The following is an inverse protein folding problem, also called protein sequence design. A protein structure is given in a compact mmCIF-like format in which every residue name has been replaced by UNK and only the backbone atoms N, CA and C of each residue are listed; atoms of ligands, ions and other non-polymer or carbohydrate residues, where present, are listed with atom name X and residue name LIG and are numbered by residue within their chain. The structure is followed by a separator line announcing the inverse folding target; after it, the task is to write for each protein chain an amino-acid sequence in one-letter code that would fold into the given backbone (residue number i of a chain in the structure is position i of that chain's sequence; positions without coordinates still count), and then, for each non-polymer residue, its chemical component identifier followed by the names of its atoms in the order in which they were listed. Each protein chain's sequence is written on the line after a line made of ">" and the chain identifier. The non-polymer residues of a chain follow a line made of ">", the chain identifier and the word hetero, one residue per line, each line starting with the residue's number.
data_IF_920362061620
#
_entry.id   IF_920362061620
#
_cell.length_a   1.000
_cell.length_b   1.000
_cell.length_c   1.000
_cell.angle_alpha   90.00
_cell.angle_beta   90.00
_cell.angle_gamma   90.00
#
_symmetry.space_group_name_H-M   'P 1'
#
loop_
_entity.id
_entity.type
_entity.pdbx_description
1 polymer ?
#
# COMPACT_ATOMS: atom_id res chain seq x y z
N UNK A 1 -28.70 18.60 -33.80
CA UNK A 1 -27.89 17.91 -33.64
C UNK A 1 -27.01 18.29 -32.25
N UNK A 2 -27.27 20.01 -31.87
CA UNK A 2 -27.05 19.88 -30.78
C UNK A 2 -27.47 19.69 -29.44
N UNK A 3 -28.91 19.06 -29.35
CA UNK A 3 -29.27 18.59 -28.12
C UNK A 3 -28.86 17.55 -27.80
N UNK A 4 -28.32 16.18 -28.57
CA UNK A 4 -27.39 15.23 -28.51
C UNK A 4 -26.34 15.86 -27.43
N UNK A 5 -25.91 16.63 -28.35
CA UNK A 5 -24.39 16.95 -27.28
C UNK A 5 -24.48 17.32 -25.60
N UNK A 6 -25.38 18.07 -25.64
CA UNK A 6 -25.82 18.75 -24.31
C UNK A 6 -26.07 17.38 -23.62
N UNK A 7 -26.88 16.31 -23.97
CA UNK A 7 -27.63 15.15 -22.97
C UNK A 7 -26.43 14.64 -22.82
N UNK A 8 -25.67 14.16 -23.60
CA UNK A 8 -23.60 13.51 -23.65
C UNK A 8 -22.97 14.24 -22.52
N UNK A 9 -23.21 15.80 -22.71
CA UNK A 9 -22.44 16.38 -21.67
C UNK A 9 -22.72 16.06 -20.11
N UNK A 10 -24.05 16.82 -20.29
CA UNK A 10 -24.31 16.59 -18.42
C UNK A 10 -24.46 15.59 -18.26
N UNK A 11 -24.51 14.28 -19.06
CA UNK A 11 -24.55 12.29 -18.51
C UNK A 11 -22.97 12.69 -18.31
N UNK A 12 -21.75 13.17 -18.82
CA UNK A 12 -20.79 12.76 -18.47
C UNK A 12 -20.42 13.62 -17.14
N UNK A 13 -20.44 14.67 -17.12
CA UNK A 13 -20.45 15.42 -15.60
C UNK A 13 -21.06 14.59 -14.75
N UNK A 14 -22.35 14.29 -14.54
CA UNK A 14 -23.10 13.86 -13.21
C UNK A 14 -22.23 12.35 -13.60
N UNK A 15 -21.98 11.84 -14.48
CA UNK A 15 -20.58 10.52 -14.34
C UNK A 15 -19.56 10.89 -13.33
N UNK A 16 -18.54 11.96 -13.64
CA UNK A 16 -17.67 12.55 -13.23
C UNK A 16 -17.94 12.57 -11.89
N UNK A 17 -19.21 13.42 -11.44
CA UNK A 17 -19.49 13.77 -10.22
C UNK A 17 -19.96 12.75 -9.05
N UNK A 18 -20.34 11.95 -10.16
CA UNK A 18 -20.74 10.56 -9.18
C UNK A 18 -19.71 9.67 -8.57
N UNK A 19 -19.01 9.31 -9.81
CA UNK A 19 -17.68 8.99 -9.34
C UNK A 19 -16.91 9.51 -8.42
N UNK A 20 -16.80 11.32 -8.32
CA UNK A 20 -15.84 12.00 -7.40
C UNK A 20 -17.12 12.33 -5.71
N UNK A 21 -18.30 11.90 -6.04
CA UNK A 21 -19.31 11.92 -5.01
C UNK A 21 -19.17 10.80 -4.06
N UNK A 22 -18.62 9.21 -3.94
CA UNK A 22 -18.33 8.49 -3.40
C UNK A 22 -16.69 8.44 -2.49
N UNK A 23 -16.29 9.44 -2.88
CA UNK A 23 -14.71 9.71 -2.44
C UNK A 23 -14.25 10.85 -1.38
N UNK A 24 -15.00 10.90 -0.31
CA UNK A 24 -14.63 12.33 0.45
C UNK A 24 -13.72 12.00 0.83
N UNK A 25 -12.80 13.17 1.52
CA UNK A 25 -11.30 12.74 1.70
C UNK A 25 -11.37 11.62 2.69
N UNK A 26 -10.04 10.90 2.76
CA UNK A 26 -9.89 9.48 3.70
C UNK A 26 -9.30 10.35 5.33
N UNK A 27 -10.41 10.34 5.82
CA UNK A 27 -9.77 10.89 7.57
C UNK A 27 -9.44 9.35 8.30
N UNK A 28 -8.07 9.60 8.57
CA UNK A 28 -7.08 8.30 9.60
C UNK A 28 -7.02 9.02 10.67
N UNK A 29 -7.21 8.38 12.07
CA UNK A 29 -6.87 9.10 12.85
C UNK A 29 -7.01 7.87 14.33
N UNK A 30 -5.56 8.15 15.46
CA UNK A 30 -5.76 7.36 16.47
C UNK A 30 -6.84 7.49 17.73
N UNK A 31 -7.48 6.48 18.04
CA UNK A 31 -8.09 6.20 18.74
C UNK A 31 -8.64 5.43 19.72
N UNK A 32 -8.11 5.77 20.90
CA UNK A 32 -7.56 4.97 22.02
C UNK A 32 -6.28 4.16 21.50
N UNK A 33 -6.35 3.12 21.97
CA UNK A 33 -5.54 1.84 21.42
C UNK A 33 -5.71 1.33 19.41
N UNK A 34 -6.25 2.44 18.79
CA UNK A 34 -6.19 1.79 17.64
C UNK A 34 -6.60 2.56 16.61
N UNK A 35 -6.55 2.15 15.55
CA UNK A 35 -6.68 3.13 14.07
C UNK A 35 -7.96 3.13 13.63
N UNK A 36 -8.87 4.22 13.44
CA UNK A 36 -9.90 4.50 12.28
C UNK A 36 -9.35 5.35 11.12
N UNK A 37 -10.14 4.53 9.95
CA UNK A 37 -9.95 5.06 8.67
C UNK A 37 -11.47 5.47 8.37
N UNK A 38 -12.06 6.22 7.75
CA UNK A 38 -12.93 6.46 7.24
C UNK A 38 -13.59 7.26 6.11
N UNK A 39 -14.79 7.83 5.06
CA UNK A 39 -15.08 8.12 4.81
C UNK A 39 -16.52 8.34 4.74
N UNK A 40 -17.15 9.08 3.43
CA UNK A 40 -18.73 8.72 3.98
C UNK A 40 -19.21 7.29 3.62
N UNK A 41 -18.66 6.46 2.98
CA UNK A 41 -19.01 4.73 2.80
C UNK A 41 -18.32 3.84 3.67
N UNK A 42 -17.29 3.89 4.06
CA UNK A 42 -16.24 2.51 4.40
C UNK A 42 -15.92 3.43 5.82
N UNK A 43 -16.16 2.74 6.88
CA UNK A 43 -15.40 3.04 8.05
C UNK A 43 -14.80 1.57 8.97
N UNK A 44 -13.88 2.16 8.75
CA UNK A 44 -12.63 0.70 9.43
C UNK A 44 -11.89 1.08 10.42
N UNK A 45 -12.73 0.06 12.07
CA UNK A 45 -11.60 0.30 13.51
C UNK A 45 -10.76 -0.84 13.02
N UNK A 46 -9.57 -0.33 13.29
CA UNK A 46 -7.88 -1.43 14.05
C UNK A 46 -7.70 -1.52 15.03
N UNK A 47 -7.45 -2.71 15.72
CA UNK A 47 -6.63 -3.02 16.49
C UNK A 47 -4.97 -2.47 16.17
N UNK A 48 -3.75 -1.67 16.79
CA UNK A 48 -3.01 -1.48 16.32
C UNK A 48 -1.86 -2.04 17.54
N UNK A 49 -0.85 -2.77 17.15
CA UNK A 49 0.17 -2.81 18.56
C UNK A 49 1.55 -2.80 17.90
N UNK A 50 2.50 -2.06 18.99
CA UNK A 50 3.62 -1.98 19.19
C UNK A 50 4.11 -0.98 17.81
N UNK A 51 5.17 -0.19 18.21
CA UNK A 51 5.42 0.84 17.77
C UNK A 51 7.03 0.10 16.59
N UNK A 52 6.80 -0.36 15.67
CA UNK A 52 8.08 -1.05 14.66
C UNK A 52 8.66 -0.39 13.63
N UNK A 53 9.49 -0.30 13.58
CA UNK A 53 10.64 -0.16 11.81
C UNK A 53 11.05 -0.89 11.60
N UNK A 54 10.67 -1.00 10.00
CA UNK A 54 11.10 -1.91 8.91
C UNK A 54 11.66 -1.91 8.18
N UNK A 55 12.92 -2.09 7.95
CA UNK A 55 14.22 -1.92 6.51
C UNK A 55 14.13 -3.02 5.71
N UNK A 56 14.79 -2.70 4.42
CA UNK A 56 14.86 -3.68 3.33
C UNK A 56 15.53 -2.57 2.07
N UNK A 57 15.35 -3.52 0.95
CA UNK A 57 15.36 -3.43 -0.18
C UNK A 57 14.21 -3.58 -0.97
N UNK A 58 13.11 -2.31 -1.33
CA UNK A 58 12.22 -2.12 -2.07
C UNK A 58 12.17 -2.82 -3.53
N UNK A 59 11.44 -3.66 -3.66
CA UNK A 59 11.40 -4.70 -5.49
C UNK A 59 10.46 -4.36 -6.28
N UNK A 60 9.32 -4.82 -5.48
CA UNK A 60 7.95 -4.67 -6.09
C UNK A 60 6.92 -3.89 -5.16
N UNK A 61 6.01 -3.20 -5.53
CA UNK A 61 5.04 -2.46 -5.20
C UNK A 61 3.49 -2.40 -6.15
N UNK A 62 2.87 -2.61 -5.25
CA UNK A 62 1.85 -2.05 -6.05
C UNK A 62 0.40 -1.12 -5.17
N UNK A 63 -0.37 -0.63 -6.16
CA UNK A 63 -1.07 0.12 -6.05
C UNK A 63 -2.23 -0.54 -5.59
N UNK A 64 -2.86 0.06 -4.48
CA UNK A 64 -4.04 -0.58 -3.64
C UNK A 64 -5.32 0.40 -3.82
N UNK A 65 -6.39 -0.14 -3.92
CA UNK A 65 -8.06 0.37 -4.29
C UNK A 65 -8.24 1.91 -3.47
N UNK A 66 -7.52 1.65 -1.95
CA UNK A 66 -7.80 3.10 -1.17
C UNK A 66 -8.62 2.36 -0.17
N UNK A 67 -9.48 3.36 0.20
CA UNK A 67 -10.66 3.24 0.77
C UNK A 67 -11.61 1.79 0.72
N UNK A 68 -11.54 1.40 -0.19
CA UNK A 68 -12.38 -0.39 -0.65
C UNK A 68 -11.59 -1.54 -0.32
N UNK A 69 -10.38 -0.74 -0.05
CA UNK A 69 -9.70 -1.86 0.55
C UNK A 69 -8.89 -1.93 1.94
N UNK A 70 -9.72 -1.27 2.97
CA UNK A 70 -9.31 -0.79 4.29
C UNK A 70 -8.71 0.28 4.68
N UNK A 71 -8.52 1.14 3.44
CA UNK A 71 -7.76 2.13 3.82
C UNK A 71 -5.97 2.15 3.13
N UNK A 72 -5.94 1.11 2.30
CA UNK A 72 -4.56 0.48 1.95
C UNK A 72 -4.65 1.17 0.84
N UNK A 73 -3.58 2.27 0.48
CA UNK A 73 -2.77 2.91 -0.40
C UNK A 73 -1.79 1.93 -0.69
N UNK A 74 -0.88 1.27 -0.67
CA UNK A 74 0.01 0.45 -1.02
C UNK A 74 0.53 -0.59 -0.82
N UNK A 75 0.64 -1.74 -1.75
CA UNK A 75 1.31 -2.73 -1.01
C UNK A 75 3.11 -2.74 -1.61
N UNK A 76 3.66 -3.46 -0.42
CA UNK A 76 5.22 -3.26 -0.75
C UNK A 76 5.66 -4.57 -0.41
N UNK A 77 6.56 -5.30 -1.61
CA UNK A 77 7.96 -6.32 -1.45
C UNK A 77 8.82 -5.65 -1.08
N UNK A 78 9.58 -6.47 -0.23
CA UNK A 78 10.82 -6.49 0.46
C UNK A 78 11.90 -7.41 1.02
N UNK A 79 12.68 -6.97 0.59
CA UNK A 79 13.95 -8.23 1.39
C UNK A 79 14.70 -7.81 2.04
N UNK A 80 15.54 -8.48 3.38
CA UNK A 80 16.42 -7.75 4.22
C UNK A 80 17.80 -7.73 2.98
N UNK A 81 19.19 -7.11 3.47
CA UNK A 81 20.09 -6.75 2.87
C UNK A 81 20.83 -8.28 2.05
N UNK A 82 20.58 -9.21 2.80
CA UNK A 82 20.85 -10.67 3.05
C UNK A 82 20.61 -11.32 1.31
N UNK A 83 19.13 -11.25 1.74
CA UNK A 83 18.11 -11.72 0.66
C UNK A 83 18.39 -11.18 -0.77
N UNK A 84 18.66 -9.66 -0.43
CA UNK A 84 19.13 -8.94 -1.84
C UNK A 84 20.05 -9.27 -2.34
N UNK A 85 21.04 -9.45 -1.79
CA UNK A 85 22.07 -9.62 -2.09
C UNK A 85 22.36 -10.68 -2.57
N UNK A 86 21.89 -11.74 -2.49
CA UNK A 86 21.69 -13.13 -2.62
C UNK A 86 20.77 -13.36 -4.20
N UNK A 87 19.65 -12.97 -3.91
CA UNK A 87 18.88 -12.67 -5.46
C UNK A 87 19.73 -12.27 -6.58
N UNK A 88 20.37 -10.87 -6.26
CA UNK A 88 21.92 -10.30 -7.19
C UNK A 88 22.27 -11.61 -7.87
N UNK A 89 23.16 -12.67 -7.31
CA UNK A 89 24.29 -12.92 -7.11
C UNK A 89 23.41 -14.36 -7.96
N UNK A 90 22.27 -15.05 -7.68
CA UNK A 90 22.09 -16.21 -8.07
C UNK A 90 20.67 -15.95 -9.19
N UNK A 91 20.06 -15.24 -9.05
CA UNK A 91 18.84 -14.91 -10.43
C UNK A 91 19.84 -14.46 -11.73
N UNK A 92 19.30 -15.56 -12.45
CA UNK A 92 19.74 -15.61 -14.22
C UNK A 92 18.60 -15.04 -14.87
N UNK A 93 18.53 -14.00 -15.67
CA UNK A 93 17.66 -13.83 -17.04
C UNK A 93 16.87 -14.75 -17.10
N UNK A 94 15.20 -14.80 -17.36
CA UNK A 94 14.45 -16.32 -18.03
C UNK A 94 14.13 -17.08 -16.87
N UNK A 95 14.80 -17.12 -15.67
CA UNK A 95 14.47 -18.24 -14.69
C UNK A 95 13.19 -16.67 -13.49
N UNK A 96 11.90 -17.80 -13.36
CA UNK A 96 10.98 -17.57 -12.13
C UNK A 96 11.12 -17.27 -10.79
N UNK A 97 11.04 -15.59 -10.97
CA UNK A 97 11.45 -15.16 -9.83
C UNK A 97 10.84 -15.67 -8.45
N UNK A 98 9.75 -16.03 -8.89
CA UNK A 98 8.55 -16.71 -7.91
C UNK A 98 8.77 -17.07 -6.73
N UNK A 99 9.68 -17.84 -6.81
CA UNK A 99 10.01 -19.45 -5.84
C UNK A 99 11.00 -18.60 -4.41
N UNK A 100 11.74 -17.61 -5.33
CA UNK A 100 12.59 -17.32 -3.99
C UNK A 100 12.04 -15.69 -3.63
N UNK A 101 11.00 -15.25 -4.41
CA UNK A 101 10.42 -14.19 -3.63
C UNK A 101 9.42 -14.84 -2.44
N UNK A 102 8.67 -15.92 -2.89
CA UNK A 102 7.70 -16.48 -1.60
C UNK A 102 8.97 -16.76 -0.28
N UNK A 103 9.95 -17.22 -0.58
CA UNK A 103 10.46 -17.48 0.36
C UNK A 103 11.31 -16.85 1.12
N UNK A 104 11.62 -15.54 0.39
CA UNK A 104 12.61 -14.72 1.41
C UNK A 104 11.64 -13.05 1.41
N UNK A 105 10.67 -12.79 0.56
CA UNK A 105 9.82 -11.71 0.10
C UNK A 105 9.33 -11.42 1.47
N UNK A 106 9.23 -10.20 2.40
CA UNK A 106 8.55 -9.45 3.13
C UNK A 106 7.61 -8.70 2.34
N UNK A 107 5.97 -9.17 2.62
CA UNK A 107 4.99 -8.20 2.16
C UNK A 107 4.20 -7.41 3.23
N UNK A 108 3.81 -5.92 2.71
CA UNK A 108 2.93 -4.95 3.64
C UNK A 108 2.38 -4.78 2.91
N UNK A 109 1.04 -4.80 3.51
CA UNK A 109 -0.28 -3.75 3.01
C UNK A 109 0.13 -2.18 3.85
N UNK A 110 -0.01 -1.50 3.66
CA UNK A 110 0.25 -0.33 4.23
C UNK A 110 -1.47 1.02 4.08
N UNK A 111 -1.59 1.01 5.47
CA UNK A 111 -2.21 2.35 5.44
C UNK A 111 -2.01 3.61 6.12
N UNK A 112 -2.07 4.56 5.17
CA UNK A 112 -1.32 6.21 5.97
C UNK A 112 -2.10 6.39 7.05
N UNK A 113 -0.84 7.07 7.92
CA UNK A 113 -1.35 7.52 9.24
C UNK A 113 -1.76 8.74 9.28
N UNK A 114 -1.84 9.53 7.96
CA UNK A 114 -1.79 11.17 8.17
C UNK A 114 -1.72 10.93 6.36
N UNK A 115 -2.19 12.13 5.82
CA UNK A 115 -2.36 12.94 4.47
C UNK A 115 -0.78 12.94 3.83
N UNK A 116 0.29 13.61 4.62
CA UNK A 116 1.26 13.20 4.28
C UNK A 116 2.23 12.13 3.87
N UNK A 117 1.90 11.09 4.66
CA UNK A 117 2.33 9.59 4.46
C UNK A 117 1.48 9.14 3.11
N UNK A 118 0.45 9.40 3.23
CA UNK A 118 -0.32 8.99 2.13
C UNK A 118 0.22 9.57 0.49
N UNK A 119 0.67 11.01 0.67
CA UNK A 119 1.21 11.30 -0.34
C UNK A 119 2.85 10.61 -0.90
N UNK A 120 3.66 10.73 0.69
CA UNK A 120 4.53 9.71 0.18
C UNK A 120 4.48 8.38 -0.02
N UNK A 121 3.84 7.84 0.13
CA UNK A 121 3.28 5.98 -0.75
C UNK A 121 2.77 6.52 -2.01
N UNK A 122 1.87 7.39 -2.18
CA UNK A 122 1.53 7.61 -3.89
C UNK A 122 2.74 7.46 -4.16
N UNK A 123 4.21 8.21 -3.84
CA UNK A 123 4.80 8.91 -4.73
C UNK A 123 5.70 7.60 -4.98
N UNK A 124 5.62 6.44 -4.29
CA UNK A 124 6.62 5.30 -4.54
C UNK A 124 6.06 4.73 -5.98
N UNK A 125 7.37 4.20 -6.74
CA UNK A 125 7.45 3.77 -7.51
C UNK A 125 7.75 2.10 -7.78
N UNK A 126 6.98 1.86 -8.78
CA UNK A 126 6.24 0.39 -9.09
C UNK A 126 7.36 -0.25 -10.17
N UNK A 127 8.79 0.01 -9.82
CA UNK A 127 9.64 -0.81 -11.29
C UNK A 127 9.54 -2.51 -11.36
N UNK A 128 9.93 -2.54 -12.44
CA UNK A 128 10.30 -3.93 -12.43
C UNK A 128 11.43 -4.62 -11.58
N UNK A 129 10.46 -5.65 -10.69
CA UNK A 129 11.04 -6.30 -9.72
C UNK A 129 12.24 -7.40 -10.08
N UNK A 130 12.55 -7.42 -11.66
CA UNK A 130 13.71 -8.26 -12.08
C UNK A 130 14.36 -7.20 -12.87
N UNK A 131 14.36 -5.77 -13.06
CA UNK A 131 15.52 -5.07 -12.92
C UNK A 131 15.87 -4.28 -11.29
N UNK A 132 17.03 -4.75 -11.07
CA UNK A 132 17.85 -4.98 -9.83
C UNK A 132 18.57 -3.79 -9.69
N UNK A 133 18.67 -2.93 -11.12
CA UNK A 133 19.66 -1.33 -11.13
C UNK A 133 18.12 -0.65 -10.33
N UNK A 134 17.02 -0.66 -10.44
CA UNK A 134 16.23 0.44 -10.00
C UNK A 134 15.76 -0.16 -7.96
N UNK A 135 16.36 -0.90 -7.36
CA UNK A 135 16.14 -0.80 -6.37
C UNK A 135 16.77 -0.16 -5.30
N UNK A 136 15.85 0.09 -4.24
CA UNK A 136 16.46 1.31 -3.31
C UNK A 136 16.25 0.65 -1.89
N UNK A 137 17.24 1.48 -0.76
CA UNK A 137 17.10 0.97 0.42
C UNK A 137 15.71 1.54 0.63
N UNK A 138 14.55 1.09 1.49
CA UNK A 138 13.59 1.56 1.91
C UNK A 138 13.44 1.48 3.44
N UNK A 139 12.68 2.18 4.11
CA UNK A 139 12.04 2.48 5.62
C UNK A 139 11.15 2.63 6.08
N UNK A 140 10.42 1.65 7.00
CA UNK A 140 9.05 1.98 6.58
C UNK A 140 8.69 1.93 8.46
N UNK A 141 7.83 3.10 8.97
CA UNK A 141 7.53 3.23 10.81
C UNK A 141 6.37 3.22 10.64
N UNK A 142 5.87 2.35 11.48
CA UNK A 142 4.31 2.86 12.08
C UNK A 142 4.01 1.80 13.31
N UNK A 143 2.68 1.22 12.87
CA UNK A 143 2.07 0.12 13.76
C UNK A 143 1.55 -0.92 13.27
N UNK A 144 1.53 -2.35 13.92
CA UNK A 144 0.94 -3.66 13.15
C UNK A 144 -0.17 -3.61 13.56
N UNK A 145 -0.69 -3.77 12.58
CA UNK A 145 -2.71 -3.82 12.48
C UNK A 145 -2.80 -5.82 12.96
N UNK A 146 -3.60 -5.54 13.93
CA UNK A 146 -3.60 -7.14 14.52
C UNK A 146 -4.83 -7.53 14.13
N UNK A 147 -5.99 -6.96 14.50
CA UNK A 147 -7.18 -6.95 13.73
C UNK A 147 -8.13 -6.01 13.43
N UNK A 148 -9.29 -5.80 12.31
CA UNK A 148 -10.37 -5.19 12.61
C UNK A 148 -11.22 -5.45 13.95
N UNK A 149 -11.36 -4.30 14.33
CA UNK A 149 -12.71 -4.76 15.51
C UNK A 149 -13.92 -4.13 14.84
N UNK A 150 -14.28 -3.31 13.98
CA UNK A 150 -15.39 -3.02 13.34
C UNK A 150 -14.97 -2.54 11.60
N UNK A 151 -16.17 -2.87 10.58
CA UNK A 151 -16.05 -2.83 9.41
C UNK A 151 -17.49 -2.37 9.09
N UNK A 152 -17.77 -1.04 8.60
CA UNK A 152 -18.89 -0.95 8.11
C UNK A 152 -18.91 -0.47 6.02
N UNK A 153 -19.69 -0.84 5.46
CA UNK A 153 -19.75 -0.56 4.05
C UNK A 153 -20.98 -0.01 3.99
N UNK A 154 -21.34 1.29 3.61
CA UNK A 154 -22.48 1.64 2.81
C UNK A 154 -23.70 1.58 4.23
N UNK A 155 -23.04 1.86 5.59
CA UNK A 155 -23.65 1.95 6.90
C UNK A 155 -24.03 0.53 7.54
N UNK A 156 -23.47 -0.61 6.56
CA UNK A 156 -23.85 -1.94 6.97
C UNK A 156 -22.57 -2.94 7.11
N UNK A 157 -22.86 -3.85 8.29
CA UNK A 157 -21.72 -4.67 9.05
C UNK A 157 -20.75 -5.47 7.70
N UNK A 158 -19.59 -5.58 7.96
CA UNK A 158 -18.72 -6.57 6.53
C UNK A 158 -17.93 -7.14 7.67
N UNK A 159 -17.22 -7.83 6.84
CA UNK A 159 -15.91 -8.58 7.80
C UNK A 159 -14.36 -8.33 6.67
N UNK A 160 -13.15 -7.95 7.75
CA UNK A 160 -12.08 -7.86 7.12
C UNK A 160 -11.96 -9.47 6.23
N UNK A 161 -10.86 -9.27 5.74
CA UNK A 161 -10.15 -10.58 4.78
C UNK A 161 -9.11 -11.29 6.84
N UNK A 162 -9.37 -12.45 6.78
CA UNK A 162 -8.48 -13.08 7.74
C UNK A 162 -7.22 -12.85 7.99
N UNK A 163 -6.67 -13.30 6.89
CA UNK A 163 -5.22 -13.29 6.54
C UNK A 163 -4.42 -11.93 6.64
N UNK A 164 -5.20 -10.82 6.45
CA UNK A 164 -4.99 -9.31 6.37
C UNK A 164 -3.76 -8.84 7.61
N UNK A 165 -3.89 -9.51 8.34
CA UNK A 165 -3.35 -9.20 9.80
C UNK A 165 -1.92 -10.12 9.84
N UNK A 166 -1.75 -11.06 9.53
CA UNK A 166 -0.98 -12.40 9.93
C UNK A 166 0.27 -11.47 10.11
N UNK A 167 1.57 -12.07 11.14
CA UNK A 167 2.69 -11.57 11.04
C UNK A 167 3.40 -10.03 10.47
N UNK A 168 2.01 -9.36 10.88
CA UNK A 168 2.50 -7.63 10.70
C UNK A 168 2.35 -7.41 9.27
N UNK A 169 1.51 -8.50 8.40
CA UNK A 169 1.46 -7.88 7.11
C UNK A 169 0.25 -6.59 6.87
N UNK A 170 -0.34 -6.34 7.84
CA UNK A 170 -1.28 -4.62 7.77
C UNK A 170 -0.43 -4.21 8.48
N UNK A 171 -0.07 -2.75 8.22
CA UNK A 171 0.68 -1.80 9.43
C UNK A 171 -0.15 -0.57 8.64
N UNK A 172 -0.11 0.28 9.98
CA UNK A 172 -0.53 1.65 9.59
C UNK A 172 0.69 2.73 9.65
N UNK A 173 1.07 2.88 8.10
CA UNK A 173 2.59 3.62 8.45
C UNK A 173 2.51 5.11 8.95
N UNK A 174 3.33 5.43 9.73
CA UNK A 174 3.62 6.55 10.27
C UNK A 174 4.70 7.70 9.65
N UNK A 175 5.48 6.85 8.81
CA UNK A 175 6.40 7.40 7.75
C UNK A 175 7.12 5.97 6.75
N UNK A 176 7.52 7.02 5.37
CA UNK A 176 8.20 5.97 4.61
C UNK A 176 9.23 6.88 4.09
N UNK A 177 10.54 6.50 4.69
CA UNK A 177 12.01 6.45 3.84
C UNK A 177 12.45 5.82 2.71
N UNK A 178 12.58 6.24 1.48
CA UNK A 178 13.19 5.78 -0.04
C UNK A 178 14.45 6.63 -0.09
N UNK A 179 15.25 5.46 -0.30
CA UNK A 179 16.86 6.21 -0.13
C UNK A 179 16.55 6.74 -2.03
N UNK A 180 16.73 8.24 -2.45
CA UNK A 180 16.55 8.53 -3.83
C UNK A 180 17.84 7.65 -4.88
N UNK A 181 18.78 7.08 -4.71
CA UNK A 181 19.64 6.61 -4.98
C UNK A 181 19.58 5.28 -5.40
N UNK A 182 19.11 4.34 -6.24
CA UNK A 182 19.80 2.96 -6.61
C UNK A 182 20.91 2.61 -5.60
N UNK A 183 21.03 1.27 -5.24
CA UNK A 183 21.88 0.68 -4.43
C UNK A 183 22.95 0.56 -5.71
N UNK A 184 24.21 0.94 -5.88
CA UNK A 184 25.45 0.68 -6.55
C UNK A 184 25.64 -0.64 -7.14
N UNK A 185 25.91 -1.24 -5.69
CA UNK A 185 26.31 -2.90 -5.66
C UNK A 185 24.98 -3.83 -6.38
N UNK A 186 23.40 -3.26 -6.74
CA UNK A 186 22.57 -4.10 -7.79
C UNK A 186 22.39 -3.61 -8.99
N UNK A 187 23.43 -2.50 -9.48
CA UNK A 187 23.56 -2.14 -10.53
C UNK A 187 23.90 -3.17 -11.50
N UNK A 188 22.94 -3.71 -12.36
CA UNK A 188 23.62 -4.84 -13.15
C UNK A 188 24.72 -4.52 -13.85
N UNK A 189 26.04 -5.69 -14.25
CA UNK A 189 27.08 -5.23 -14.89
C UNK A 189 26.50 -5.48 -16.07
#
# INVERSE_FOLDING_TARGET
>A
MLARIVVAAISLIAYFTYTKIGSGPVTGHFGGSGYIVENKKYRYDYAVSGGSSFGGVLIATGRQQGMSQGGVTAAVHYFDESSASEFVRTQKPGHCSAEFFNAHAQFKLLIPATLEVQKQLAALRFDDHDDTSSWRRFTLKGYCVSRANSVTIDGKPAVAPFNMFDNCTTMVATGVAVQPQPLPQFARR
#
